data_IF_691566528649
#
_entry.id   IF_691566528649
#
_cell.length_a   1.000
_cell.length_b   1.000
_cell.length_c   1.000
_cell.angle_alpha   90.00
_cell.angle_beta   90.00
_cell.angle_gamma   90.00
#
_symmetry.space_group_name_H-M   'P 1'
#
loop_
_entity.id
_entity.type
_entity.pdbx_description
1 polymer ?
#
# COMPACT_ATOMS: atom_id res chain seq x y z
N UNK A 1 -30.92 11.43 -16.94
CA UNK A 1 -30.30 11.10 -15.81
C UNK A 1 -29.16 9.87 -15.84
N UNK A 2 -27.69 10.34 -15.54
CA UNK A 2 -26.89 9.73 -16.45
C UNK A 2 -26.60 8.30 -15.37
N UNK A 3 -27.22 7.31 -15.71
CA UNK A 3 -26.45 5.99 -14.85
C UNK A 3 -25.11 5.75 -14.61
N UNK A 4 -24.46 6.33 -13.24
CA UNK A 4 -22.95 6.27 -12.84
C UNK A 4 -22.86 4.84 -13.39
N UNK A 5 -21.49 4.99 -13.68
CA UNK A 5 -20.80 3.75 -13.87
C UNK A 5 -20.37 3.09 -12.84
N UNK A 6 -19.61 2.04 -13.13
CA UNK A 6 -18.62 1.18 -12.03
C UNK A 6 -17.78 1.72 -11.32
N UNK A 7 -17.53 1.74 -9.89
CA UNK A 7 -16.63 2.45 -9.11
C UNK A 7 -15.52 1.44 -9.00
N UNK A 8 -14.80 1.71 -7.91
CA UNK A 8 -13.75 0.99 -7.27
C UNK A 8 -13.30 0.43 -5.73
N UNK A 9 -13.02 -0.30 -5.24
CA UNK A 9 -12.84 -0.38 -4.32
C UNK A 9 -11.29 -0.16 -4.09
N UNK A 10 -10.87 1.19 -3.11
CA UNK A 10 -9.39 1.37 -3.49
C UNK A 10 -8.89 1.36 -1.61
N UNK A 11 -7.58 0.93 -1.76
CA UNK A 11 -6.59 0.91 -0.65
C UNK A 11 -5.37 1.71 -0.97
N UNK A 12 -5.14 2.58 0.21
CA UNK A 12 -3.75 3.21 0.15
C UNK A 12 -2.99 2.88 1.24
N UNK A 13 -1.80 2.55 1.58
CA UNK A 13 -1.16 2.54 2.60
C UNK A 13 0.32 3.11 2.42
N UNK A 14 0.92 3.26 3.47
CA UNK A 14 2.45 3.65 3.72
C UNK A 14 2.72 2.47 4.86
N UNK A 15 4.31 2.00 4.54
CA UNK A 15 4.80 0.85 5.65
C UNK A 15 6.19 1.92 5.53
N UNK A 16 5.88 2.31 7.00
CA UNK A 16 7.07 2.57 7.94
C UNK A 16 8.44 1.47 8.33
N UNK A 17 9.53 1.58 7.55
CA UNK A 17 10.67 0.19 7.69
C UNK A 17 11.37 0.64 8.89
N UNK A 18 11.01 -0.24 10.02
CA UNK A 18 11.84 -0.14 11.08
C UNK A 18 13.38 -1.04 10.64
N UNK A 19 14.01 -0.10 11.25
CA UNK A 19 15.54 -1.30 11.21
C UNK A 19 16.32 -1.41 12.65
N UNK A 20 17.21 -2.26 12.92
CA UNK A 20 18.35 -2.11 13.49
C UNK A 20 19.39 -2.40 13.45
N UNK A 21 20.53 -1.78 14.36
CA UNK A 21 22.06 -1.48 14.05
C UNK A 21 22.52 -2.69 14.78
N UNK A 22 23.27 -3.83 14.34
CA UNK A 22 23.41 -5.12 15.50
C UNK A 22 25.10 -4.66 16.00
N UNK A 23 25.64 -3.55 15.05
CA UNK A 23 26.72 -3.08 15.59
C UNK A 23 27.08 -2.25 17.27
N UNK A 24 26.01 -1.69 16.79
CA UNK A 24 25.80 -0.19 17.97
C UNK A 24 24.31 -0.78 19.03
N UNK A 25 23.76 -1.37 18.51
CA UNK A 25 22.04 -1.55 18.88
C UNK A 25 21.46 -0.77 18.93
N UNK A 26 21.51 0.63 18.25
CA UNK A 26 20.04 1.43 17.69
C UNK A 26 19.17 1.13 17.02
N UNK A 27 18.31 1.39 17.07
CA UNK A 27 16.93 1.36 15.84
C UNK A 27 16.46 2.65 15.66
N UNK A 28 15.82 2.23 14.50
CA UNK A 28 14.97 3.54 13.98
C UNK A 28 14.37 3.54 12.30
N UNK A 29 13.56 4.27 12.42
CA UNK A 29 12.38 4.48 10.94
C UNK A 29 13.38 4.84 9.82
N UNK A 30 13.27 4.75 8.83
CA UNK A 30 14.12 5.11 7.99
C UNK A 30 13.65 5.54 6.95
N UNK A 31 12.72 4.77 5.82
CA UNK A 31 12.21 4.51 4.67
C UNK A 31 10.08 4.25 4.88
N UNK A 32 9.78 5.15 4.37
CA UNK A 32 8.45 5.06 3.89
C UNK A 32 8.40 4.41 2.49
N UNK A 33 7.60 3.29 2.56
CA UNK A 33 7.19 2.62 1.24
C UNK A 33 5.59 3.01 1.35
N UNK A 34 5.05 3.91 -0.38
CA UNK A 34 4.02 3.98 -0.26
C UNK A 34 3.43 3.17 -1.03
N UNK A 35 2.32 2.69 -1.77
CA UNK A 35 1.71 2.00 -2.14
C UNK A 35 0.37 2.21 -2.47
N UNK A 36 -0.64 1.49 -3.13
CA UNK A 36 -1.86 1.13 -3.30
C UNK A 36 -2.85 0.39 -4.35
N UNK A 37 -3.48 -0.82 -3.95
CA UNK A 37 -4.40 -1.24 -4.54
C UNK A 37 -5.67 -0.90 -5.15
N UNK A 38 -6.35 -1.08 -6.59
CA UNK A 38 -7.80 -1.26 -6.52
C UNK A 38 -8.25 -2.05 -7.02
N UNK A 39 -9.69 -2.52 -6.99
CA UNK A 39 -10.13 -3.29 -7.66
C UNK A 39 -11.90 -2.82 -8.26
N UNK A 40 -12.19 -2.73 -9.34
CA UNK A 40 -13.28 -2.20 -10.62
C UNK A 40 -14.44 -3.21 -9.46
N UNK A 41 -15.49 -2.27 -8.85
CA UNK A 41 -16.82 -2.98 -8.69
C UNK A 41 -17.73 -2.61 -9.13
N UNK A 42 -19.23 -3.04 -9.22
CA UNK A 42 -20.59 -2.64 -9.40
C UNK A 42 -20.68 -1.46 -8.43
N UNK A 43 -21.44 -0.78 -8.27
CA UNK A 43 -21.65 0.31 -7.44
C UNK A 43 -22.75 -0.62 -6.13
N UNK A 44 -23.41 -1.53 -6.45
CA UNK A 44 -24.20 -2.22 -5.52
C UNK A 44 -23.13 -2.96 -4.35
N UNK A 45 -21.67 -2.80 -4.64
CA UNK A 45 -20.74 -4.04 -4.10
C UNK A 45 -20.64 -3.63 -2.59
N UNK A 46 -20.58 -2.23 -2.11
CA UNK A 46 -20.21 -1.96 -0.41
C UNK A 46 -19.92 -2.83 0.53
N UNK A 47 -21.22 -3.58 0.74
CA UNK A 47 -21.49 -4.76 1.32
C UNK A 47 -19.91 -5.75 1.82
N UNK A 48 -19.63 -5.73 0.43
CA UNK A 48 -18.40 -6.53 0.42
C UNK A 48 -16.76 -6.11 1.05
N UNK A 49 -16.38 -4.28 1.36
CA UNK A 49 -15.51 -3.98 0.78
C UNK A 49 -14.48 -4.06 1.74
N UNK A 50 -14.82 -4.85 3.36
CA UNK A 50 -13.83 -5.14 4.35
C UNK A 50 -13.78 -6.53 4.15
N UNK A 51 -14.73 -7.76 3.55
CA UNK A 51 -13.82 -8.77 2.96
C UNK A 51 -13.23 -8.43 2.17
N UNK A 52 -13.00 -7.91 1.20
CA UNK A 52 -11.68 -7.37 0.01
C UNK A 52 -10.58 -6.92 0.80
N UNK A 53 -10.86 -6.23 1.45
CA UNK A 53 -9.27 -5.75 2.39
C UNK A 53 -8.87 -6.75 2.81
N UNK A 54 -9.78 -7.44 3.54
CA UNK A 54 -9.06 -8.56 4.10
C UNK A 54 -8.42 -9.91 3.27
N UNK A 55 -9.24 -10.09 2.55
CA UNK A 55 -9.07 -11.76 1.88
C UNK A 55 -8.34 -11.09 0.26
N UNK A 56 -8.12 -9.91 0.01
CA UNK A 56 -7.61 -9.61 -1.27
C UNK A 56 -6.61 -8.36 -0.75
N UNK A 57 -6.74 -6.95 -0.26
CA UNK A 57 -5.82 -6.15 -0.20
C UNK A 57 -4.75 -6.14 0.62
N UNK A 58 -5.12 -6.64 1.93
CA UNK A 58 -3.77 -7.04 2.68
C UNK A 58 -2.78 -8.00 2.52
N UNK A 59 -2.89 -8.92 1.86
CA UNK A 59 -2.13 -9.84 1.09
C UNK A 59 -1.18 -9.44 0.11
N UNK A 60 -1.78 -8.54 -0.86
CA UNK A 60 -1.21 -8.03 -1.62
C UNK A 60 0.04 -7.20 -0.81
N UNK A 61 -0.64 -5.91 0.13
CA UNK A 61 0.32 -5.32 1.44
C UNK A 61 1.26 -5.91 1.72
N UNK A 62 1.49 -7.02 2.37
CA UNK A 62 2.11 -7.61 3.20
C UNK A 62 3.17 -8.23 1.69
N UNK A 63 2.59 -8.80 0.57
CA UNK A 63 3.35 -9.02 -0.42
C UNK A 63 4.26 -8.32 -1.18
N UNK A 64 4.10 -6.72 -0.92
CA UNK A 64 4.82 -5.56 -1.92
C UNK A 64 6.11 -5.27 -1.25
N UNK A 65 5.36 -5.11 0.54
CA UNK A 65 6.57 -4.96 1.86
C UNK A 65 7.51 -5.91 1.67
N UNK A 66 7.53 -7.30 1.43
CA UNK A 66 8.00 -8.19 1.59
C UNK A 66 9.03 -8.41 0.66
N UNK A 67 8.65 -8.12 -0.61
CA UNK A 67 9.89 -7.66 -1.90
C UNK A 67 10.23 -6.41 -1.73
N UNK A 68 9.73 -4.95 -0.79
CA UNK A 68 10.63 -3.92 -0.56
C UNK A 68 11.46 -4.38 0.10
N UNK A 69 11.36 -4.73 0.83
CA UNK A 69 12.30 -5.39 2.57
C UNK A 69 13.67 -5.73 1.82
N UNK A 70 13.26 -6.94 1.02
CA UNK A 70 14.07 -7.65 0.44
C UNK A 70 15.40 -7.09 -0.43
N UNK A 71 14.39 -6.10 -0.96
CA UNK A 71 15.56 -5.06 -2.18
C UNK A 71 16.40 -4.17 -1.08
N UNK A 72 15.82 -4.00 0.19
CA UNK A 72 16.55 -2.56 0.65
C UNK A 72 17.28 -3.03 1.74
N UNK A 73 17.29 -4.33 2.12
CA UNK A 73 17.69 -4.80 3.28
C UNK A 73 19.54 -5.35 2.76
N UNK A 74 19.37 -5.51 1.22
CA UNK A 74 20.99 -5.58 0.59
C UNK A 74 21.89 -4.24 0.51
N UNK A 75 21.54 -3.18 0.51
CA UNK A 75 21.68 -1.71 0.43
C UNK A 75 22.35 -0.56 1.12
N UNK A 76 22.44 -0.72 2.89
CA UNK A 76 22.79 0.01 3.30
C UNK A 76 23.63 -0.64 4.93
N UNK A 77 24.72 -0.63 4.85
CA UNK A 77 25.65 0.53 6.37
C UNK A 77 25.17 -0.47 7.16
N UNK A 78 25.63 -1.93 7.66
CA UNK A 78 25.05 -2.40 8.60
C UNK A 78 23.81 -2.16 9.40
N UNK A 79 23.02 -1.58 8.63
CA UNK A 79 21.30 -1.05 9.51
C UNK A 79 20.52 -2.61 8.81
N UNK A 80 19.86 -3.59 9.77
CA UNK A 80 19.05 -4.46 9.73
C UNK A 80 17.47 -4.03 9.69
N UNK A 81 16.61 -4.37 8.45
CA UNK A 81 15.28 -4.04 8.70
C UNK A 81 15.04 -5.47 9.29
N UNK A 82 13.62 -5.05 9.96
CA UNK A 82 12.47 -5.97 10.98
C UNK A 82 12.07 -7.06 9.51
N UNK A 83 11.39 -7.74 9.93
CA UNK A 83 10.38 -8.49 8.92
C UNK A 83 9.36 -8.05 8.98
N UNK A 84 8.60 -8.20 8.20
CA UNK A 84 7.25 -7.59 7.69
C UNK A 84 6.54 -7.47 9.00
N UNK A 85 5.46 -6.09 9.82
CA UNK A 85 4.81 -6.08 10.79
C UNK A 85 3.85 -5.06 10.71
N UNK A 86 2.56 -6.06 10.70
CA UNK A 86 1.01 -4.72 10.41
C UNK A 86 1.03 -3.14 10.58
N UNK A 87 1.27 -3.64 12.19
CA UNK A 87 1.51 -2.93 13.33
C UNK A 87 2.44 -1.07 12.39
N UNK A 88 3.33 -1.34 11.36
CA UNK A 88 3.70 -0.04 10.72
C UNK A 88 3.20 0.15 9.39
N UNK A 89 2.04 -0.71 9.03
CA UNK A 89 1.30 0.07 8.11
C UNK A 89 0.50 0.96 8.37
N UNK A 90 0.34 2.07 7.97
CA UNK A 90 -0.86 3.12 8.21
C UNK A 90 -1.58 2.88 6.78
N UNK A 91 -2.66 3.19 7.07
CA UNK A 91 -3.98 3.12 6.05
C UNK A 91 -4.17 4.85 6.33
N UNK A 92 -3.82 4.58 4.60
CA UNK A 92 -3.84 6.30 4.75
C UNK A 92 -5.44 7.00 3.77
N UNK A 93 -5.67 5.65 2.88
CA UNK A 93 -7.43 6.01 2.36
C UNK A 93 -7.78 4.49 2.31
N UNK A 94 -8.86 4.06 2.26
CA UNK A 94 -9.20 3.13 2.53
C UNK A 94 -11.19 3.23 2.07
N UNK A 95 -11.52 3.05 0.76
CA UNK A 95 -13.16 3.56 0.88
C UNK A 95 -13.49 2.78 -0.88
N UNK A 96 -15.09 2.86 -1.00
CA UNK A 96 -15.45 2.64 -2.55
C UNK A 96 -15.16 4.45 -3.23
N UNK A 97 -14.99 4.39 -4.56
CA UNK A 97 -13.91 5.50 -5.34
C UNK A 97 -15.00 5.58 -6.66
N UNK A 98 -15.45 6.27 -6.75
CA UNK A 98 -16.21 6.41 -8.21
C UNK A 98 -15.19 7.14 -9.13
N UNK A 99 -14.32 7.45 -9.07
CA UNK A 99 -12.80 7.20 -9.88
C UNK A 99 -11.76 7.40 -8.79
N UNK A 100 -10.72 6.61 -9.36
CA UNK A 100 -9.34 6.35 -9.03
C UNK A 100 -8.04 7.58 -8.37
N UNK A 101 -8.10 7.82 -7.28
CA UNK A 101 -6.88 9.03 -7.01
C UNK A 101 -6.22 8.95 -8.12
N UNK A 102 -5.45 10.35 -8.92
CA UNK A 102 -4.41 10.08 -9.90
C UNK A 102 -3.07 10.63 -9.24
N UNK A 103 -2.13 10.21 -9.72
CA UNK A 103 -0.25 11.04 -9.60
C UNK A 103 -0.74 12.16 -10.44
N UNK A 104 -0.23 13.18 -9.23
CA UNK A 104 0.22 14.65 -8.94
C UNK A 104 1.30 15.25 -9.99
N UNK A 105 2.51 14.24 -9.65
CA UNK A 105 3.60 14.68 -10.25
C UNK A 105 4.28 13.33 -10.95
N UNK A 106 5.17 13.90 -11.76
CA UNK A 106 6.50 12.76 -12.30
C UNK A 106 5.89 12.58 -14.05
N UNK A 107 6.53 11.69 -14.17
CA UNK A 107 6.17 10.80 -15.32
C UNK A 107 4.64 10.57 -15.44
N UNK A 108 4.51 9.68 -14.83
CA UNK A 108 3.41 9.04 -14.01
C UNK A 108 1.58 10.57 -13.97
N UNK A 109 2.27 11.51 -13.94
CA UNK A 109 0.79 12.56 -14.28
C UNK A 109 0.02 12.51 -13.81
N UNK A 110 -1.26 12.29 -14.06
CA UNK A 110 -2.90 12.15 -14.31
C UNK A 110 -3.05 10.86 -14.58
N UNK A 111 -1.83 9.75 -14.51
CA UNK A 111 -2.38 8.41 -14.78
C UNK A 111 -3.00 7.39 -12.97
N UNK A 112 -3.95 6.96 -13.09
CA UNK A 112 -4.28 6.37 -11.53
C UNK A 112 -3.41 5.90 -10.83
N UNK A 113 -3.41 6.17 -9.25
CA UNK A 113 -2.64 6.00 -8.45
C UNK A 113 -2.64 4.35 -8.10
N UNK A 114 -1.72 3.28 -7.75
CA UNK A 114 -2.10 2.03 -7.29
C UNK A 114 -2.49 0.82 -8.73
N UNK A 115 -2.19 0.07 -8.12
CA UNK A 115 -2.35 -1.46 -9.05
C UNK A 115 -3.20 -2.15 -8.80
N UNK A 116 -3.68 -2.89 -10.41
CA UNK A 116 -5.57 -3.38 -9.84
C UNK A 116 -5.34 -4.71 -9.36
N UNK A 117 -6.30 -5.27 -8.84
CA UNK A 117 -5.84 -6.93 -7.96
C UNK A 117 -7.09 -7.72 -7.82
#
# INVERSE_FOLDING_TARGET
>A
MSHGGPGFFYYRWIYKSPWTNPTNGTSGTDDVFHSAVFTPVPRAAHVRQTEWRKNRALPVVEQDVRNYLRNVNCNKEGKKYLEFNQVHVHEEQFGYFDKLPLHDFGSKKRESYGKQI
#
